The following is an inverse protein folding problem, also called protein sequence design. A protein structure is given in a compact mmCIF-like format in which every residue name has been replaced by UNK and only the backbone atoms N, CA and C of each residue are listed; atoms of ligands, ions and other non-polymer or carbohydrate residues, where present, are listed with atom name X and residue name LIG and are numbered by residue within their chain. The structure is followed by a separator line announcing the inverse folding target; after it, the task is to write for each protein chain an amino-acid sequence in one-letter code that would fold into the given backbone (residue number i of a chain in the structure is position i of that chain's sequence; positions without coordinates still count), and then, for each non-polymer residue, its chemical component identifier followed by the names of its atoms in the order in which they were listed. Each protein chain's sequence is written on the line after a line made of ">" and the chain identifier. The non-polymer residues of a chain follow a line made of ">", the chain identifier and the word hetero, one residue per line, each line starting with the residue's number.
data_IF_466016149654
#
_entry.id   IF_466016149654
#
_cell.length_a   1.000
_cell.length_b   1.000
_cell.length_c   1.000
_cell.angle_alpha   90.00
_cell.angle_beta   90.00
_cell.angle_gamma   90.00
#
_symmetry.space_group_name_H-M   'P 1'
#
loop_
_entity.id
_entity.type
_entity.pdbx_description
1 polymer ?
#
# COMPACT_ATOMS: atom_id res chain seq x y z
N UNK A 1 48.12 -13.60 -23.84
CA UNK A 1 47.12 -12.69 -24.76
C UNK A 1 45.84 -12.82 -23.79
N UNK A 2 45.68 -11.78 -23.11
CA UNK A 2 45.04 -11.36 -21.91
C UNK A 2 43.74 -11.98 -22.27
N UNK A 3 42.93 -12.68 -21.02
CA UNK A 3 41.72 -12.51 -20.62
C UNK A 3 41.69 -11.63 -19.42
N UNK A 4 41.07 -10.52 -19.88
CA UNK A 4 40.88 -9.31 -18.91
C UNK A 4 39.28 -10.12 -18.09
N UNK A 5 39.36 -10.33 -16.91
CA UNK A 5 38.51 -10.75 -15.99
C UNK A 5 37.82 -9.25 -15.38
N UNK A 6 36.26 -8.92 -15.71
CA UNK A 6 35.68 -8.07 -15.72
C UNK A 6 35.26 -8.80 -14.00
N UNK A 7 34.90 -7.05 -13.37
CA UNK A 7 34.69 -7.41 -11.77
C UNK A 7 33.22 -7.60 -11.68
N UNK A 8 32.72 -8.34 -11.42
CA UNK A 8 31.62 -8.78 -10.64
C UNK A 8 31.24 -7.70 -9.68
N UNK A 9 31.37 -6.79 -9.65
CA UNK A 9 30.44 -6.05 -8.67
C UNK A 9 29.21 -6.76 -7.92
N UNK A 10 29.43 -7.18 -7.09
CA UNK A 10 28.61 -7.85 -6.35
C UNK A 10 27.37 -7.01 -5.67
N UNK A 11 26.25 -7.12 -6.24
CA UNK A 11 24.53 -6.08 -5.51
C UNK A 11 24.57 -7.43 -5.04
N UNK A 12 24.98 -7.40 -3.57
CA UNK A 12 24.03 -8.32 -2.70
C UNK A 12 22.71 -7.56 -2.55
N UNK A 13 21.41 -8.77 -3.53
CA UNK A 13 20.10 -8.25 -3.74
C UNK A 13 19.94 -8.10 -1.68
N UNK A 14 19.97 -7.32 -1.32
CA UNK A 14 18.97 -7.32 -0.35
C UNK A 14 17.74 -6.58 -0.72
N UNK A 15 16.63 -7.27 -0.27
CA UNK A 15 15.52 -6.71 -0.05
C UNK A 15 14.94 -5.79 1.17
N UNK A 16 15.89 -4.66 1.12
CA UNK A 16 15.94 -3.37 1.78
C UNK A 16 16.22 -2.31 0.81
N UNK A 17 15.16 -2.41 0.13
CA UNK A 17 15.10 -1.11 -0.70
C UNK A 17 13.66 0.22 -0.18
N UNK A 18 15.06 0.31 1.19
CA UNK A 18 14.40 1.96 1.89
C UNK A 18 14.13 3.32 1.01
N UNK A 19 12.83 2.93 0.95
CA UNK A 19 12.17 4.45 0.25
C UNK A 19 12.71 5.29 1.33
N UNK A 20 13.40 6.59 0.97
CA UNK A 20 13.50 7.92 1.99
C UNK A 20 11.73 8.01 2.36
N UNK A 21 11.23 7.89 3.77
CA UNK A 21 10.38 8.44 3.78
C UNK A 21 10.10 9.82 3.40
N UNK A 22 8.20 10.15 2.31
CA UNK A 22 7.82 10.96 1.62
C UNK A 22 8.07 12.59 2.13
N UNK A 23 8.66 12.15 3.19
CA UNK A 23 9.11 13.45 4.41
C UNK A 23 10.68 13.60 4.05
N UNK A 24 11.54 13.12 3.65
CA UNK A 24 13.10 12.96 4.03
C UNK A 24 13.72 13.13 2.69
N UNK A 25 13.56 12.65 1.35
CA UNK A 25 13.80 12.99 0.32
C UNK A 25 12.89 13.09 -0.71
N UNK A 26 12.94 13.84 -2.05
CA UNK A 26 12.02 13.77 -2.85
C UNK A 26 11.74 12.68 -3.33
N UNK A 27 10.83 11.70 -4.42
CA UNK A 27 10.35 10.70 -4.63
C UNK A 27 10.84 11.31 -6.34
N UNK A 28 11.20 9.35 -6.63
CA UNK A 28 11.77 9.49 -7.75
C UNK A 28 10.56 9.07 -8.80
N UNK A 29 10.35 9.32 -10.40
CA UNK A 29 9.06 9.19 -11.23
C UNK A 29 8.38 7.63 -10.68
N UNK A 30 9.27 7.14 -11.02
CA UNK A 30 8.56 5.43 -10.68
C UNK A 30 8.43 5.08 -9.25
N UNK A 31 9.10 5.81 -7.99
CA UNK A 31 8.96 5.50 -6.91
C UNK A 31 6.94 6.40 -6.70
N UNK A 32 6.86 7.68 -7.71
CA UNK A 32 5.67 8.19 -7.45
C UNK A 32 4.68 7.43 -8.25
N UNK A 33 5.34 6.73 -9.50
CA UNK A 33 3.77 6.10 -9.93
C UNK A 33 3.31 4.80 -9.06
N UNK A 34 4.06 3.95 -7.94
CA UNK A 34 3.95 3.04 -7.64
C UNK A 34 2.75 3.72 -6.42
N UNK A 35 3.09 4.38 -6.00
CA UNK A 35 2.79 5.24 -4.79
C UNK A 35 1.26 5.84 -5.07
N UNK A 36 1.31 6.31 -6.31
CA UNK A 36 -0.07 7.09 -6.90
C UNK A 36 -1.18 5.83 -7.46
N UNK A 37 -0.46 4.58 -7.15
CA UNK A 37 -1.53 3.36 -7.50
C UNK A 37 -2.21 2.88 -6.05
N UNK A 38 -1.21 3.24 -5.65
CA UNK A 38 -1.99 2.61 -3.92
C UNK A 38 -2.57 3.65 -3.49
N UNK A 39 -2.02 5.12 -3.48
CA UNK A 39 -3.28 6.33 -3.01
C UNK A 39 -4.77 6.42 -3.40
N UNK A 40 -4.47 6.12 -5.06
CA UNK A 40 -5.98 6.00 -5.83
C UNK A 40 -6.52 4.96 -4.89
N UNK A 41 -5.99 4.02 -4.68
CA UNK A 41 -7.04 2.24 -4.46
C UNK A 41 -7.53 3.16 -3.12
N UNK A 42 -6.22 3.86 -2.37
CA UNK A 42 -6.64 3.96 -0.83
C UNK A 42 -7.98 5.49 -0.62
N UNK A 43 -7.53 6.22 -2.19
CA UNK A 43 -8.35 7.66 -2.05
C UNK A 43 -10.10 7.61 -2.30
N UNK A 44 -10.69 6.69 -2.22
CA UNK A 44 -12.29 6.38 -1.69
C UNK A 44 -13.01 5.63 -0.51
N UNK A 45 -13.98 6.41 -0.29
CA UNK A 45 -14.42 5.78 1.22
C UNK A 45 -14.66 4.39 0.80
N UNK A 46 -15.79 3.97 -0.18
CA UNK A 46 -15.87 2.43 0.05
C UNK A 46 -15.04 1.59 -0.24
N UNK A 47 -13.77 1.44 -1.11
CA UNK A 47 -12.50 1.34 -0.90
C UNK A 47 -12.00 0.99 0.91
N UNK A 48 -11.61 2.01 1.41
CA UNK A 48 -10.73 2.09 2.66
C UNK A 48 -11.98 1.54 3.74
N UNK A 49 -13.32 1.67 3.60
CA UNK A 49 -14.52 1.08 4.38
C UNK A 49 -14.48 -0.30 4.09
N UNK A 50 -14.33 -0.78 3.07
CA UNK A 50 -13.25 -2.50 2.71
C UNK A 50 -12.92 -3.15 3.29
N UNK A 51 -11.79 -2.07 3.09
CA UNK A 51 -10.05 -2.60 3.88
C UNK A 51 -10.19 -2.23 5.08
N UNK A 52 -10.82 -1.48 5.73
CA UNK A 52 -11.56 -1.42 7.49
C UNK A 52 -11.76 -2.84 7.97
N UNK A 53 -12.80 -3.05 7.42
CA UNK A 53 -13.43 -4.57 7.24
C UNK A 53 -12.87 -5.59 7.51
N UNK A 54 -12.07 -5.30 6.35
CA UNK A 54 -11.22 -6.91 6.27
C UNK A 54 -9.55 -6.66 7.86
N UNK A 55 -9.15 -5.58 7.78
CA UNK A 55 -7.96 -5.63 8.50
C UNK A 55 -8.55 -5.50 10.20
N UNK A 56 -10.18 -5.72 10.16
CA UNK A 56 -10.46 -5.50 11.75
C UNK A 56 -10.71 -6.65 11.87
N UNK A 57 -11.03 -7.80 11.44
CA UNK A 57 -11.75 -9.34 11.03
C UNK A 57 -10.83 -10.21 12.46
N UNK A 58 -10.99 -10.54 13.30
CA UNK A 58 -10.61 -11.08 14.26
C UNK A 58 -9.37 -12.56 13.58
N UNK A 59 -10.98 -13.45 12.46
CA UNK A 59 -9.94 -14.67 11.87
C UNK A 59 -8.74 -14.06 10.82
N UNK A 60 -8.85 -13.10 10.42
CA UNK A 60 -7.67 -12.95 9.39
C UNK A 60 -8.32 -12.67 7.86
N UNK A 61 -9.34 -13.12 7.59
CA UNK A 61 -9.49 -13.16 6.33
C UNK A 61 -10.98 -13.31 6.59
N UNK A 62 -11.71 -12.15 5.43
CA UNK A 62 -13.17 -11.95 5.34
C UNK A 62 -14.04 -12.41 4.15
N UNK A 63 -15.23 -13.12 4.38
CA UNK A 63 -15.83 -13.53 3.00
C UNK A 63 -16.43 -12.31 2.05
N UNK A 64 -16.75 -12.73 1.03
CA UNK A 64 -17.54 -11.32 0.44
C UNK A 64 -19.33 -10.89 0.50
N UNK A 65 -19.19 -12.10 1.39
CA UNK A 65 -20.59 -12.42 1.33
C UNK A 65 -21.13 -11.66 2.75
N UNK A 66 -20.19 -11.67 3.75
CA UNK A 66 -20.58 -10.82 4.41
C UNK A 66 -20.07 -9.14 4.60
N UNK A 67 -19.30 -9.05 3.71
CA UNK A 67 -19.33 -7.60 3.34
C UNK A 67 -20.01 -6.59 2.73
N UNK A 68 -20.53 -7.63 1.18
CA UNK A 68 -21.82 -6.81 0.74
C UNK A 68 -22.72 -6.28 1.29
N UNK A 69 -23.21 -6.81 2.49
CA UNK A 69 -24.58 -6.11 3.42
C UNK A 69 -24.37 -5.13 4.29
N UNK A 70 -22.86 -4.67 3.84
CA UNK A 70 -22.39 -3.41 5.20
C UNK A 70 -22.34 -2.14 3.80
N UNK A 71 -22.65 -2.31 2.70
CA UNK A 71 -22.96 -1.24 1.57
C UNK A 71 -24.05 -1.36 0.63
N UNK A 72 -25.20 -0.15 0.67
CA UNK A 72 -26.26 0.09 -0.24
C UNK A 72 -26.05 0.03 -1.93
N UNK A 73 -25.38 -0.96 -2.42
CA UNK A 73 -24.07 -1.63 -3.45
C UNK A 73 -24.43 -2.53 -4.31
N UNK A 74 -24.10 -2.87 -5.46
CA UNK A 74 -24.45 -3.77 -6.13
C UNK A 74 -23.27 -4.91 -6.20
N UNK A 75 -23.38 -6.20 -5.91
CA UNK A 75 -22.28 -7.33 -5.69
C UNK A 75 -21.42 -6.90 -7.38
N UNK A 76 -22.00 -6.48 -8.11
CA UNK A 76 -20.61 -5.95 -8.93
C UNK A 76 -19.93 -4.73 -8.72
N UNK A 77 -20.55 -4.02 -8.17
CA UNK A 77 -19.43 -3.03 -7.60
C UNK A 77 -18.61 -2.73 -6.00
N UNK A 78 -18.87 -3.71 -5.21
CA UNK A 78 -18.07 -4.47 -4.37
C UNK A 78 -17.30 -5.05 -5.19
N UNK A 79 -17.51 -6.17 -5.91
CA UNK A 79 -16.11 -6.43 -6.67
C UNK A 79 -15.23 -6.24 -7.28
N UNK A 80 -15.57 -5.20 -8.09
CA UNK A 80 -14.82 -4.05 -8.68
C UNK A 80 -13.65 -3.34 -7.30
N UNK A 81 -14.64 -3.03 -6.59
CA UNK A 81 -13.71 -1.96 -5.27
C UNK A 81 -12.50 -3.04 -4.67
N UNK A 82 -13.41 -4.33 -4.58
CA UNK A 82 -12.21 -5.13 -4.47
C UNK A 82 -11.08 -6.22 -5.04
N UNK A 83 -11.68 -5.76 -6.67
CA UNK A 83 -10.38 -6.16 -7.56
C UNK A 83 -9.37 -5.11 -7.90
N UNK A 84 -9.46 -3.86 -7.57
CA UNK A 84 -9.33 -2.37 -6.97
C UNK A 84 -8.02 -2.21 -6.19
N UNK A 85 -8.51 -2.88 -4.87
CA UNK A 85 -7.67 -3.13 -3.63
C UNK A 85 -6.64 -4.17 -3.67
N UNK A 86 -7.00 -5.29 -4.64
CA UNK A 86 -6.05 -6.60 -4.99
C UNK A 86 -4.84 -5.72 -5.78
N UNK A 87 -5.09 -5.77 -6.87
CA UNK A 87 -4.41 -4.92 -8.12
C UNK A 87 -3.59 -3.75 -7.29
N UNK A 88 -3.65 -2.99 -5.73
CA UNK A 88 -2.94 -2.04 -5.33
C UNK A 88 -2.16 -2.90 -4.01
N UNK A 89 -2.35 -4.20 -4.06
CA UNK A 89 -1.27 -5.12 -3.28
C UNK A 89 -1.51 -4.23 -1.69
N UNK A 90 -2.95 -4.51 -1.52
CA UNK A 90 -3.17 -4.17 -0.50
C UNK A 90 -4.13 -5.34 0.39
N UNK A 91 -4.53 -5.96 -0.68
CA UNK A 91 -5.49 -7.43 0.26
C UNK A 91 -4.96 -8.53 -1.08
N UNK A 92 -5.17 -9.85 -0.36
CA UNK A 92 -5.26 -11.04 -1.04
C UNK A 92 -6.69 -11.62 -1.41
N UNK A 93 -6.98 -12.79 -2.34
CA UNK A 93 -8.24 -13.27 -2.53
C UNK A 93 -7.97 -15.09 -2.50
N UNK A 94 -8.50 -15.27 -1.88
CA UNK A 94 -8.90 -17.03 -1.88
C UNK A 94 -9.85 -17.32 -2.30
N UNK A 95 -10.29 -18.01 -3.22
CA UNK A 95 -11.67 -18.95 -3.39
C UNK A 95 -11.60 -20.83 -2.91
N UNK A 96 -12.76 -21.03 -2.12
CA UNK A 96 -12.84 -21.53 -1.17
C UNK A 96 -14.06 -22.47 -1.49
N UNK A 97 -14.59 -23.08 -2.94
CA UNK A 97 -15.56 -23.71 -3.61
C UNK A 97 -16.18 -22.40 -4.27
N UNK A 98 -17.39 -22.31 -3.69
CA UNK A 98 -18.32 -21.26 -4.46
C UNK A 98 -18.32 -19.83 -3.60
N UNK A 99 -17.66 -19.79 -2.74
CA UNK A 99 -17.17 -18.86 -1.90
C UNK A 99 -15.84 -18.16 -2.12
N UNK A 100 -15.33 -16.30 -2.05
CA UNK A 100 -14.62 -15.94 -2.57
C UNK A 100 -13.63 -15.17 -0.51
N UNK A 101 -12.76 -15.48 -0.12
CA UNK A 101 -12.13 -14.92 1.23
C UNK A 101 -11.30 -13.69 0.37
N UNK A 102 -11.06 -12.66 1.80
CA UNK A 102 -10.42 -11.34 1.28
C UNK A 102 -9.59 -11.53 2.81
N UNK A 103 -8.21 -11.17 2.53
CA UNK A 103 -7.38 -11.17 4.37
C UNK A 103 -6.45 -9.67 3.43
N UNK A 104 -5.98 -9.02 4.23
CA UNK A 104 -4.97 -8.12 4.40
C UNK A 104 -3.66 -8.47 4.22
N UNK A 105 -2.59 -7.79 3.30
CA UNK A 105 -1.36 -7.77 3.01
C UNK A 105 -1.06 -6.68 3.98
N UNK A 106 -0.24 -7.18 4.99
CA UNK A 106 0.16 -6.71 6.07
C UNK A 106 1.79 -5.45 5.47
N UNK A 107 2.08 -6.31 4.35
CA UNK A 107 3.38 -5.35 3.69
C UNK A 107 3.09 -4.49 3.47
N UNK A 108 2.00 -4.56 2.12
CA UNK A 108 2.10 -3.42 1.60
C UNK A 108 1.39 -1.47 2.92
N UNK A 109 0.95 -2.36 3.95
CA UNK A 109 0.27 -0.90 5.11
C UNK A 109 1.50 -0.77 5.61
N UNK A 110 2.19 -1.81 6.36
CA UNK A 110 3.70 -1.44 7.25
C UNK A 110 4.53 0.03 5.99
N UNK A 111 4.79 -0.75 5.08
CA UNK A 111 5.37 0.19 4.05
C UNK A 111 4.81 1.39 4.02
N UNK A 112 3.54 1.60 3.33
CA UNK A 112 2.93 2.82 3.75
C UNK A 112 3.06 3.81 5.26
N UNK A 113 2.85 2.98 6.01
CA UNK A 113 3.26 3.62 7.18
C UNK A 113 4.66 4.06 7.75
N UNK A 114 5.48 3.57 7.30
CA UNK A 114 6.95 3.39 7.15
C UNK A 114 6.84 5.34 6.12
N UNK A 115 6.66 5.22 4.93
CA UNK A 115 6.80 5.89 3.90
C UNK A 115 5.72 7.45 4.82
N UNK A 116 4.67 7.54 5.43
CA UNK A 116 4.20 8.47 6.17
C UNK A 116 4.53 9.18 7.40
N UNK A 117 5.27 8.13 8.13
CA UNK A 117 6.28 8.28 9.06
C UNK A 117 6.86 9.34 9.57
N UNK A 118 6.40 10.78 9.65
CA UNK A 118 7.59 11.57 10.45
C UNK A 118 8.69 11.16 11.38
N UNK A 119 10.23 11.26 10.69
CA UNK A 119 11.61 10.76 11.37
C UNK A 119 11.05 11.80 12.98
N UNK A 120 11.32 11.15 13.71
CA UNK A 120 11.45 12.25 15.15
C UNK A 120 12.59 12.43 15.32
N UNK A 121 12.63 14.23 14.83
CA UNK A 121 13.53 14.94 15.27
C UNK A 121 13.89 15.77 14.18
N UNK A 122 12.73 16.12 13.28
CA UNK A 122 12.92 17.53 13.07
C UNK A 122 11.28 18.69 13.46
N UNK A 123 12.02 19.58 14.47
CA UNK A 123 11.36 20.66 14.72
C UNK A 123 11.25 21.45 13.20
N UNK A 124 9.60 21.70 13.51
CA UNK A 124 9.14 22.73 12.40
C UNK A 124 9.67 23.77 12.22
N UNK A 125 10.72 24.41 11.18
CA UNK A 125 10.77 25.76 10.93
C UNK A 125 9.94 26.63 11.00
N UNK A 126 9.96 27.60 12.24
CA UNK A 126 8.63 28.00 12.60
C UNK A 126 8.85 29.30 11.07
N UNK A 127 7.20 29.53 11.57
CA UNK A 127 6.53 30.02 9.88
C UNK A 127 6.82 31.71 10.03
N UNK A 128 8.18 31.98 9.47
CA UNK A 128 8.53 32.99 9.14
C UNK A 128 7.61 34.30 8.78
N UNK A 129 7.49 35.08 10.03
CA UNK A 129 6.59 36.33 9.99
C UNK A 129 6.21 37.19 8.44
N UNK A 130 4.90 37.08 8.57
CA UNK A 130 3.74 37.59 7.27
C UNK A 130 4.29 39.17 7.83
N UNK A 131 4.52 39.71 7.01
CA UNK A 131 4.70 41.11 7.05
C UNK A 131 3.51 41.79 7.42
N UNK A 132 2.70 42.47 8.30
CA UNK A 132 1.56 43.15 8.17
C UNK A 132 1.42 44.27 7.31
#
# INVERSE_FOLDING_TARGET
>A
MSNQELPVLGQDATVEGCCPGLLSAPLDEDQAVVLAKVFKALGDPVRLRLLSMIASRAGGEVCVCDLTPAFDLSQPTISHHLKLLREAGLIASERRGTWVYYRLLPETTDRLAGLLTRPAGDSLPEPAGLPA
#
